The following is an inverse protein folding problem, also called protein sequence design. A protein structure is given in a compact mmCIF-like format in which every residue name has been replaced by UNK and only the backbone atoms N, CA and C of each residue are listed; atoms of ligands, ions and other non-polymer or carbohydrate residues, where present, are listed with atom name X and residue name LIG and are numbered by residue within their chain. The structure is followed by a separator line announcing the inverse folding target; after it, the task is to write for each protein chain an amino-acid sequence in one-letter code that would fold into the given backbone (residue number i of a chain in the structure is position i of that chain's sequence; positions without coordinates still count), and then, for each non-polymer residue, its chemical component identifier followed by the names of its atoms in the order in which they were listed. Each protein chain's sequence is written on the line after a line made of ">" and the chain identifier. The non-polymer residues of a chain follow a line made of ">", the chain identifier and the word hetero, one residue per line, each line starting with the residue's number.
data_IF_726506646886
#
_entry.id   IF_726506646886
#
_cell.length_a   1.000
_cell.length_b   1.000
_cell.length_c   1.000
_cell.angle_alpha   90.00
_cell.angle_beta   90.00
_cell.angle_gamma   90.00
#
_symmetry.space_group_name_H-M   'P 1'
#
loop_
_entity.id
_entity.type
_entity.pdbx_description
1 polymer ?
#
# COMPACT_ATOMS: atom_id res chain seq x y z
N UNK A 1 -25.93 3.73 0.70
CA UNK A 1 -25.31 3.34 -0.27
C UNK A 1 -24.25 2.53 0.43
N UNK A 2 -24.27 0.41 0.38
CA UNK A 2 -23.55 -0.06 0.85
C UNK A 2 -22.07 0.37 0.27
N UNK A 3 -21.58 0.79 0.58
CA UNK A 3 -19.85 0.27 -0.30
C UNK A 3 -19.15 -0.73 0.78
N UNK A 4 -18.76 -1.60 -0.76
CA UNK A 4 -17.68 -2.78 -0.08
C UNK A 4 -16.80 -1.93 0.75
N UNK A 5 -16.99 -2.44 1.82
CA UNK A 5 -15.57 -1.70 2.71
C UNK A 5 -14.23 -2.45 2.10
N UNK A 6 -13.38 -1.82 1.32
CA UNK A 6 -12.24 -2.73 0.75
C UNK A 6 -11.38 -3.38 1.85
N UNK A 7 -10.81 -4.94 1.70
CA UNK A 7 -10.73 -5.38 2.82
C UNK A 7 -9.21 -4.67 3.63
N UNK A 8 -8.36 -3.84 2.99
CA UNK A 8 -7.22 -3.26 3.45
C UNK A 8 -7.04 -1.46 3.35
N UNK A 9 -6.89 -1.16 3.70
CA UNK A 9 -6.59 0.66 4.32
C UNK A 9 -4.59 0.72 3.66
N UNK A 10 -4.89 1.91 2.74
CA UNK A 10 -3.72 2.05 2.51
C UNK A 10 -2.42 3.41 3.35
N UNK A 11 -1.02 2.49 3.26
CA UNK A 11 -0.48 3.85 4.10
C UNK A 11 -0.48 5.29 3.44
N UNK A 12 -0.60 6.59 3.77
CA UNK A 12 -0.27 7.50 2.87
C UNK A 12 1.20 7.99 2.72
N UNK A 13 1.38 7.66 3.62
CA UNK A 13 3.45 8.19 3.16
C UNK A 13 4.33 7.13 2.33
N UNK A 14 3.81 5.76 2.44
CA UNK A 14 4.78 5.34 1.41
C UNK A 14 3.82 3.77 0.60
N UNK A 15 2.49 4.08 0.76
CA UNK A 15 1.15 3.52 0.03
C UNK A 15 1.52 2.08 -0.02
N UNK A 16 1.80 1.14 1.08
CA UNK A 16 2.06 0.03 1.52
C UNK A 16 -0.13 -0.19 1.72
N UNK A 17 -0.11 -1.01 1.57
CA UNK A 17 -1.49 -2.37 1.59
C UNK A 17 -1.43 -2.84 3.18
N UNK A 18 -2.36 -2.42 4.37
CA UNK A 18 -2.20 -2.88 5.44
C UNK A 18 -3.70 -3.72 6.25
N UNK A 19 -3.48 -4.77 6.58
CA UNK A 19 -4.70 -4.94 6.95
C UNK A 19 -5.94 -3.49 8.24
N UNK A 20 -6.98 -3.90 8.14
CA UNK A 20 -7.68 -2.42 8.48
C UNK A 20 -7.43 -2.42 10.07
N UNK A 21 -6.64 -3.72 10.56
CA UNK A 21 -6.64 -3.28 12.16
C UNK A 21 -5.31 -3.22 12.58
N UNK A 22 -4.50 -2.86 11.18
CA UNK A 22 -2.90 -1.95 11.66
C UNK A 22 -2.89 -0.77 12.43
N UNK A 23 -2.27 -0.82 13.46
CA UNK A 23 -2.46 0.78 13.81
C UNK A 23 -1.19 1.65 13.49
N UNK A 24 -0.26 0.75 13.11
CA UNK A 24 1.15 0.97 13.21
C UNK A 24 1.41 0.54 11.10
N UNK A 25 2.20 1.23 10.55
CA UNK A 25 1.92 0.64 9.21
C UNK A 25 3.62 -0.17 9.70
N UNK A 26 3.86 -1.30 9.28
CA UNK A 26 5.14 -2.45 9.27
C UNK A 26 6.27 -1.97 7.99
N UNK A 27 6.00 -1.10 7.15
CA UNK A 27 7.14 -0.72 6.37
C UNK A 27 7.20 0.36 6.48
N UNK A 28 6.84 1.58 7.40
CA UNK A 28 7.62 2.83 7.20
C UNK A 28 7.17 3.48 8.60
N UNK A 29 6.49 2.53 9.83
CA UNK A 29 5.93 3.35 11.19
C UNK A 29 4.95 4.24 11.30
N UNK A 30 4.76 4.56 10.26
CA UNK A 30 3.48 5.78 10.04
C UNK A 30 2.16 5.02 10.49
N UNK A 31 1.40 6.08 11.25
CA UNK A 31 -0.17 5.85 11.60
C UNK A 31 -0.82 6.55 10.65
N UNK A 32 -0.52 6.75 9.57
CA UNK A 32 -1.51 7.99 8.43
C UNK A 32 -1.86 7.06 7.68
N UNK A 33 -3.31 6.56 7.63
CA UNK A 33 -3.83 5.51 6.48
C UNK A 33 -5.28 6.47 6.07
N UNK A 34 -5.27 5.87 4.71
CA UNK A 34 -6.91 5.86 3.80
C UNK A 34 -7.16 4.25 3.40
N UNK A 35 -8.56 4.61 3.36
CA UNK A 35 -9.70 3.82 2.60
C UNK A 35 -9.74 4.54 1.03
N UNK A 36 -9.77 5.24 0.97
CA UNK A 36 -9.63 6.09 -0.48
C UNK A 36 -8.59 5.63 -1.16
N UNK A 37 -8.45 5.03 -2.03
CA UNK A 37 -7.04 3.98 -2.83
C UNK A 37 -7.64 3.36 -4.38
N UNK A 38 -7.04 3.36 -5.17
CA UNK A 38 -6.92 2.61 -6.08
C UNK A 38 -5.58 2.30 -7.06
N UNK A 39 -6.24 1.39 -7.87
CA UNK A 39 -5.03 0.16 -8.33
C UNK A 39 -4.04 -0.76 -7.16
N UNK A 40 -3.75 -1.70 -7.75
CA UNK A 40 -2.88 -2.69 -6.21
C UNK A 40 -1.48 -3.03 -7.26
N UNK A 41 -0.11 -2.99 -6.92
CA UNK A 41 0.84 -3.31 -7.29
C UNK A 41 1.43 -4.45 -5.89
N UNK A 42 1.66 -5.74 -6.55
CA UNK A 42 2.10 -6.23 -5.89
C UNK A 42 3.74 -6.89 -6.43
N UNK A 43 4.48 -6.61 -5.31
CA UNK A 43 5.71 -6.29 -5.80
C UNK A 43 6.75 -8.16 -4.83
N UNK A 44 7.24 -8.99 -5.91
CA UNK A 44 7.70 -9.90 -5.13
C UNK A 44 9.20 -9.79 -4.96
N UNK A 45 9.72 -9.35 -6.34
CA UNK A 45 11.33 -8.96 -6.40
C UNK A 45 11.11 -7.75 -6.31
N UNK A 46 11.83 -6.73 -5.74
CA UNK A 46 12.12 -5.47 -5.86
C UNK A 46 13.34 -5.12 -6.58
N UNK A 47 14.34 -6.00 -6.70
CA UNK A 47 15.66 -5.69 -7.14
C UNK A 47 15.37 -5.97 -8.89
N UNK A 48 14.69 -7.26 -8.82
CA UNK A 48 14.38 -7.42 -10.33
C UNK A 48 12.99 -6.78 -10.86
N UNK A 49 12.77 -6.01 -10.40
CA UNK A 49 11.42 -5.29 -11.01
C UNK A 49 11.28 -4.03 -11.20
N UNK A 50 11.68 -3.69 -12.56
CA UNK A 50 11.19 -2.31 -13.09
C UNK A 50 10.25 -1.32 -12.52
N UNK A 51 8.90 -2.01 -12.75
CA UNK A 51 8.19 -1.16 -11.82
C UNK A 51 8.35 -1.11 -10.42
N UNK A 52 9.30 -1.98 -9.69
CA UNK A 52 9.29 -1.36 -8.01
C UNK A 52 10.59 -0.80 -8.08
N UNK A 53 11.62 -0.55 -8.79
CA UNK A 53 12.77 0.41 -9.16
C UNK A 53 11.48 2.21 -9.70
N UNK A 54 10.80 2.00 -10.70
CA UNK A 54 10.34 3.13 -11.02
C UNK A 54 9.57 3.54 -9.99
N UNK A 55 8.60 3.25 -8.92
CA UNK A 55 7.66 3.27 -7.78
C UNK A 55 8.62 3.73 -6.62
N UNK A 56 10.22 3.34 -6.68
CA UNK A 56 10.95 3.61 -5.50
C UNK A 56 10.31 2.31 -4.27
N UNK A 57 10.10 1.61 -4.62
CA UNK A 57 9.57 0.18 -3.79
C UNK A 57 10.68 -0.45 -3.68
N UNK A 58 11.75 -0.44 -2.38
CA UNK A 58 12.75 -1.65 -1.92
C UNK A 58 12.10 -2.44 -1.15
N UNK A 59 10.96 -2.96 -0.61
CA UNK A 59 10.21 -4.21 0.01
C UNK A 59 9.41 -4.79 -0.30
N UNK A 60 9.72 -6.10 -0.62
CA UNK A 60 8.18 -6.72 -0.92
C UNK A 60 7.01 -6.80 -0.08
N UNK A 61 6.21 -6.68 -1.16
CA UNK A 61 4.47 -6.39 -0.29
C UNK A 61 3.60 -5.88 -1.63
N UNK A 62 2.27 -5.43 -0.66
CA UNK A 62 1.04 -4.73 -1.17
C UNK A 62 1.26 -3.67 -1.34
N UNK A 63 0.98 -3.41 -2.62
CA UNK A 63 0.97 -1.44 -2.69
C UNK A 63 -0.11 -1.20 -3.14
N UNK A 64 -0.65 0.30 -3.11
CA UNK A 64 -1.47 1.00 -4.33
C UNK A 64 -0.58 1.87 -5.27
N UNK A 65 -1.60 2.19 -6.49
CA UNK A 65 -1.03 2.79 -7.64
C UNK A 65 -0.98 4.56 -7.18
N UNK A 66 -2.89 4.82 -7.05
CA UNK A 66 -2.84 5.99 -6.46
C UNK A 66 -3.86 6.18 -5.01
N UNK A 67 -3.67 7.01 -4.29
CA UNK A 67 -4.60 7.31 -3.15
C UNK A 67 -5.10 9.22 -3.49
N UNK A 68 -6.46 8.67 -2.85
CA UNK A 68 -7.31 9.77 -3.47
C UNK A 68 -7.35 10.92 -1.93
#
# INVERSE_FOLDING_TARGET
>A
MSSKSKAFKACRKCRSLVPKNATVCPVCGSQDFTMEWSGVVIVIDPENSRIAKTLEIKTPGKYVVKID
#
